data_IF_504775527771
#
_entry.id   IF_504775527771
#
_cell.length_a   1.000
_cell.length_b   1.000
_cell.length_c   1.000
_cell.angle_alpha   90.00
_cell.angle_beta   90.00
_cell.angle_gamma   90.00
#
_symmetry.space_group_name_H-M   'P 1'
#
loop_
_entity.id
_entity.type
_entity.pdbx_description
1 polymer ?
#
# COMPACT_ATOMS: atom_id res chain seq x y z
N UNK A 1 -8.55 -24.35 14.88
CA UNK A 1 -7.87 -25.25 14.10
C UNK A 1 -7.58 -24.45 13.27
N UNK A 2 -5.46 -24.61 13.00
CA UNK A 2 -5.21 -24.17 12.01
C UNK A 2 -5.25 -24.13 10.43
N UNK A 3 -5.57 -22.96 9.65
CA UNK A 3 -5.91 -22.93 8.19
C UNK A 3 -4.08 -22.72 7.33
N UNK A 4 -4.19 -23.08 6.58
CA UNK A 4 -3.19 -22.74 5.42
C UNK A 4 -3.42 -21.97 4.01
N UNK A 5 -2.96 -20.82 3.93
CA UNK A 5 -3.20 -20.08 2.67
C UNK A 5 -1.79 -20.55 1.67
N UNK A 6 -1.84 -20.33 0.29
CA UNK A 6 -0.49 -20.33 -0.39
C UNK A 6 -1.10 -18.69 -1.19
N UNK A 7 0.01 -18.26 -0.95
CA UNK A 7 0.52 -16.44 -1.61
C UNK A 7 1.64 -16.42 -1.95
N UNK A 8 1.62 -15.29 -2.43
CA UNK A 8 3.13 -14.34 -2.73
C UNK A 8 3.71 -13.26 -2.32
N UNK A 9 4.65 -13.00 -1.92
CA UNK A 9 5.15 -12.47 -0.86
C UNK A 9 5.48 -11.11 -1.61
N UNK A 10 4.56 -10.05 -1.52
CA UNK A 10 4.23 -9.05 -1.81
C UNK A 10 5.54 -7.82 -1.60
N UNK A 11 6.48 -8.01 -0.89
CA UNK A 11 7.49 -6.99 -0.93
C UNK A 11 8.61 -6.70 -1.37
N UNK A 12 9.32 -7.55 -2.27
CA UNK A 12 10.21 -7.17 -3.61
C UNK A 12 9.40 -7.72 -4.47
N UNK A 13 10.29 -7.40 -5.65
CA UNK A 13 9.90 -8.02 -7.33
C UNK A 13 10.25 -9.30 -7.59
N UNK A 14 11.03 -9.84 -6.74
CA UNK A 14 11.37 -11.72 -6.33
C UNK A 14 9.98 -12.45 -6.25
N UNK A 15 9.48 -11.97 -5.72
CA UNK A 15 7.71 -12.72 -5.55
C UNK A 15 7.69 -13.98 -5.15
N UNK A 16 8.64 -14.25 -3.72
CA UNK A 16 8.70 -16.06 -3.33
C UNK A 16 7.21 -16.53 -3.02
N UNK A 17 7.16 -17.43 -3.57
CA UNK A 17 5.87 -18.46 -2.88
C UNK A 17 6.00 -18.81 -1.66
N UNK A 18 4.63 -18.26 -1.01
CA UNK A 18 4.33 -18.52 0.51
C UNK A 18 3.52 -19.13 0.63
N UNK A 19 3.61 -19.97 2.44
CA UNK A 19 2.48 -20.55 3.31
C UNK A 19 2.13 -20.05 3.72
N UNK A 20 1.08 -19.12 4.18
CA UNK A 20 0.58 -19.00 5.51
C UNK A 20 -0.22 -19.70 5.94
N UNK A 21 0.15 -20.59 7.53
CA UNK A 21 -0.46 -20.52 8.51
C UNK A 21 -1.24 -19.79 9.28
N UNK A 22 -2.35 -19.75 9.80
CA UNK A 22 -2.94 -19.04 10.62
C UNK A 22 -4.79 -19.36 11.03
N UNK A 23 -4.92 -19.03 12.47
CA UNK A 23 -6.10 -19.33 12.95
C UNK A 23 -7.80 -19.11 12.85
N UNK A 24 -7.21 -17.79 11.68
CA UNK A 24 -8.53 -17.25 11.22
C UNK A 24 -8.39 -15.54 11.92
N UNK A 25 -7.83 -15.08 12.93
CA UNK A 25 -7.57 -14.24 13.39
C UNK A 25 -6.23 -13.61 13.56
N UNK A 26 -5.03 -14.90 13.58
CA UNK A 26 -3.79 -14.30 13.99
C UNK A 26 -2.92 -15.31 12.65
N UNK A 27 -2.36 -14.83 12.64
CA UNK A 27 -0.98 -15.61 11.52
C UNK A 27 0.33 -16.49 12.26
N UNK A 28 0.11 -17.40 12.39
CA UNK A 28 0.94 -18.78 13.48
C UNK A 28 2.26 -19.05 12.95
N UNK A 29 2.50 -18.81 11.55
CA UNK A 29 3.84 -18.85 10.44
C UNK A 29 3.63 -18.78 9.10
N UNK A 30 4.96 -18.40 8.79
CA UNK A 30 4.94 -18.24 7.07
C UNK A 30 6.15 -19.04 7.06
N UNK A 31 6.17 -19.64 5.95
CA UNK A 31 7.11 -20.97 5.19
C UNK A 31 6.87 -20.52 3.95
N UNK A 32 8.27 -20.65 3.49
CA UNK A 32 8.14 -20.63 1.80
C UNK A 32 7.47 -21.79 1.24
N UNK A 33 6.70 -21.55 -0.10
CA UNK A 33 6.17 -22.81 -0.72
C UNK A 33 6.97 -23.78 -1.21
N UNK A 34 7.39 -24.93 -1.01
CA UNK A 34 8.76 -25.58 -1.66
C UNK A 34 7.97 -26.00 -3.30
N UNK A 35 6.82 -26.01 -3.64
CA UNK A 35 6.44 -26.14 -4.73
C UNK A 35 6.32 -25.02 -6.04
N UNK A 36 6.14 -23.35 -4.96
CA UNK A 36 6.97 -22.53 -6.11
C UNK A 36 8.04 -22.44 -6.93
N UNK A 37 8.14 -22.24 -8.27
CA UNK A 37 8.72 -22.38 -9.00
C UNK A 37 9.84 -21.90 -9.69
N UNK A 38 9.66 -20.90 -8.57
CA UNK A 38 11.11 -19.26 -8.72
C UNK A 38 11.45 -19.80 -7.18
N UNK A 39 11.27 -19.47 -6.24
CA UNK A 39 11.43 -19.46 -5.10
C UNK A 39 12.03 -20.73 -4.77
N UNK A 40 11.22 -21.86 -4.93
CA UNK A 40 11.48 -23.42 -4.36
C UNK A 40 11.85 -23.46 -3.00
N UNK A 41 10.57 -22.96 -2.44
CA UNK A 41 10.38 -22.80 -0.47
C UNK A 41 12.03 -21.85 0.32
N UNK A 42 12.46 -21.13 -0.44
CA UNK A 42 13.49 -20.40 -0.20
C UNK A 42 12.67 -18.82 -0.16
N UNK A 43 13.09 -18.32 1.20
CA UNK A 43 12.54 -17.27 1.71
C UNK A 43 13.27 -16.38 2.24
N UNK A 44 13.45 -15.01 2.27
CA UNK A 44 14.06 -14.03 3.08
C UNK A 44 13.65 -13.75 4.28
N UNK A 45 14.24 -13.10 5.51
CA UNK A 45 13.65 -13.02 6.86
C UNK A 45 12.57 -11.90 6.35
N UNK A 46 12.50 -10.85 5.65
CA UNK A 46 11.17 -10.20 5.17
C UNK A 46 9.69 -10.58 5.74
N UNK A 47 9.97 -11.69 4.68
CA UNK A 47 9.07 -12.16 4.49
C UNK A 47 8.23 -13.28 6.34
N UNK A 48 9.50 -13.70 6.46
CA UNK A 48 8.78 -14.04 8.12
C UNK A 48 8.14 -13.55 9.04
N UNK A 49 8.98 -11.91 8.97
CA UNK A 49 8.44 -10.59 9.59
C UNK A 49 6.87 -10.14 8.94
N UNK A 50 6.52 -10.99 8.00
CA UNK A 50 5.27 -10.30 7.23
C UNK A 50 3.88 -10.34 9.04
N UNK A 51 3.67 -11.37 9.26
CA UNK A 51 3.21 -11.39 10.54
C UNK A 51 3.30 -10.71 11.85
N UNK A 52 4.38 -9.65 11.80
CA UNK A 52 4.57 -9.07 13.20
C UNK A 52 4.09 -7.36 12.22
N UNK A 53 4.19 -7.01 11.08
CA UNK A 53 3.80 -6.16 10.91
C UNK A 53 1.94 -6.26 10.15
N UNK A 54 1.30 -7.22 10.07
CA UNK A 54 -0.39 -7.55 10.35
C UNK A 54 -0.42 -7.02 11.95
N UNK A 55 0.10 -7.76 12.59
CA UNK A 55 -0.13 -7.70 13.83
C UNK A 55 -0.21 -6.54 15.00
N UNK A 56 0.59 -5.45 13.94
CA UNK A 56 1.74 -4.22 14.39
C UNK A 56 0.49 -3.18 15.53
N UNK A 57 0.74 -2.83 16.53
CA UNK A 57 -0.76 -2.21 17.45
C UNK A 57 -0.41 -1.19 17.25
N UNK A 58 0.58 -0.33 16.26
CA UNK A 58 0.29 1.24 15.31
C UNK A 58 -0.47 1.03 13.80
N UNK A 59 -0.68 -0.29 13.49
CA UNK A 59 -1.26 0.17 12.46
C UNK A 59 -2.65 0.39 12.09
N UNK A 60 -2.35 1.57 10.97
CA UNK A 60 -3.81 2.69 10.97
C UNK A 60 -4.94 1.56 10.42
N UNK A 61 -5.55 1.53 10.74
CA UNK A 61 -7.10 0.54 10.87
C UNK A 61 -8.42 1.75 10.45
N UNK A 62 -8.15 2.34 10.83
CA UNK A 62 -9.27 3.84 10.74
C UNK A 62 -9.09 4.95 9.60
N UNK A 63 -9.53 6.06 9.00
CA UNK A 63 -9.00 7.25 8.76
C UNK A 63 -8.69 8.37 9.23
N UNK A 64 -7.19 9.01 9.20
CA UNK A 64 -7.12 9.86 10.19
C UNK A 64 -7.56 11.65 9.64
N UNK A 65 -7.85 12.46 10.36
CA UNK A 65 -8.36 13.46 9.94
C UNK A 65 -7.88 14.63 10.87
N UNK A 66 -6.58 15.57 10.61
CA UNK A 66 -6.12 16.55 11.31
C UNK A 66 -6.84 17.82 11.89
N UNK A 67 -6.62 17.60 13.36
CA UNK A 67 -7.92 18.35 13.90
C UNK A 67 -6.96 19.06 15.28
N UNK A 68 -6.41 20.33 14.90
CA UNK A 68 -5.35 21.16 15.24
C UNK A 68 -4.10 20.79 15.50
N UNK A 69 -3.39 20.68 16.00
CA UNK A 69 -1.83 19.81 16.41
C UNK A 69 -2.23 18.34 16.26
N UNK A 70 -3.52 18.08 16.90
CA UNK A 70 -3.35 16.59 16.51
C UNK A 70 -4.31 15.97 15.27
N UNK A 71 -4.53 14.57 15.44
CA UNK A 71 -5.34 13.85 14.18
C UNK A 71 -6.95 13.22 15.45
N UNK A 72 -7.48 13.35 14.69
CA UNK A 72 -8.71 12.10 15.04
C UNK A 72 -9.50 11.18 13.94
N UNK A 73 -9.78 10.39 14.45
CA UNK A 73 -10.55 9.37 13.77
C UNK A 73 -12.14 9.70 12.73
N UNK A 74 -11.83 9.64 11.67
CA UNK A 74 -13.15 9.48 11.05
C UNK A 74 -13.44 8.76 10.04
N UNK A 75 -14.69 8.58 9.86
CA UNK A 75 -15.42 7.57 8.70
C UNK A 75 -14.67 7.84 7.10
N UNK A 76 -14.73 6.80 6.52
CA UNK A 76 -13.98 6.85 5.19
C UNK A 76 -15.11 7.95 3.95
N UNK A 77 -16.37 7.61 4.41
CA UNK A 77 -17.04 8.86 3.62
C UNK A 77 -16.48 10.27 4.05
N UNK A 78 -16.30 10.23 5.29
CA UNK A 78 -15.52 11.83 5.56
C UNK A 78 -14.67 11.99 5.09
N UNK A 79 -13.35 11.01 5.27
CA UNK A 79 -12.42 11.35 4.66
C UNK A 79 -11.97 11.92 3.08
N UNK A 80 -13.17 10.77 2.51
CA UNK A 80 -13.17 10.84 0.93
C UNK A 80 -13.88 12.41 0.68
N UNK A 81 -14.47 12.74 1.52
CA UNK A 81 -15.58 14.04 1.12
C UNK A 81 -14.03 15.26 1.76
N UNK A 82 -13.84 14.85 2.51
CA UNK A 82 -12.54 15.85 2.91
C UNK A 82 -11.57 15.71 1.54
N UNK A 83 -11.37 14.99 1.26
CA UNK A 83 -9.85 14.74 0.24
C UNK A 83 -10.52 15.83 -0.98
N UNK A 84 -11.73 15.18 -1.52
CA UNK A 84 -12.20 15.50 -2.74
C UNK A 84 -12.94 17.26 -2.77
N UNK A 85 -13.32 17.19 -1.47
CA UNK A 85 -13.43 18.83 -1.73
C UNK A 85 -12.13 19.67 -1.59
N UNK A 86 -11.25 19.26 -0.86
CA UNK A 86 -9.85 20.05 -1.09
C UNK A 86 -9.66 19.95 -2.12
N UNK A 87 -9.33 18.71 -2.55
CA UNK A 87 -8.67 18.74 -3.77
C UNK A 87 -9.38 19.61 -5.11
N UNK A 88 -10.86 19.88 -4.83
CA UNK A 88 -11.37 20.31 -6.05
C UNK A 88 -10.92 22.08 -5.45
N UNK A 89 -11.25 22.42 -4.02
CA UNK A 89 -10.78 23.85 -4.24
C UNK A 89 -9.75 24.32 -4.33
N UNK A 90 -8.63 23.37 -4.35
CA UNK A 90 -7.31 23.99 -4.58
C UNK A 90 -6.94 23.87 -6.47
N UNK A 91 -7.50 22.90 -6.76
CA UNK A 91 -7.45 22.99 -8.04
C UNK A 91 -8.32 24.02 -9.24
N UNK A 92 -9.56 24.24 -8.27
CA UNK A 92 -10.31 25.64 -9.06
C UNK A 92 -10.06 27.11 -8.97
N UNK A 93 -8.63 27.08 -7.60
CA UNK A 93 -7.87 28.51 -7.16
C UNK A 93 -6.63 28.38 -8.14
N UNK A 94 -6.08 27.25 -8.26
CA UNK A 94 -4.69 27.12 -8.45
C UNK A 94 -4.22 26.67 -9.55
N UNK A 95 -5.20 26.01 -10.23
CA UNK A 95 -5.33 25.04 -11.12
C UNK A 95 -4.91 23.42 -10.90
N UNK A 96 -4.70 22.30 -12.25
CA UNK A 96 -4.32 21.18 -11.76
C UNK A 96 -2.55 20.70 -11.30
N UNK A 97 -1.74 21.69 -11.80
CA UNK A 97 -0.25 21.28 -11.45
C UNK A 97 -0.12 21.88 -10.09
N UNK A 98 -0.93 22.27 -9.08
CA UNK A 98 -1.38 22.91 -7.68
C UNK A 98 -1.29 21.32 -6.98
N UNK A 99 -1.79 20.19 -7.74
CA UNK A 99 -1.75 18.76 -6.87
C UNK A 99 -0.53 18.19 -7.31
N UNK A 100 0.00 17.64 -6.29
CA UNK A 100 1.03 17.01 -6.49
C UNK A 100 0.71 15.29 -6.30
N UNK A 101 1.20 14.07 -7.04
CA UNK A 101 1.00 12.75 -6.72
C UNK A 101 2.31 12.05 -5.95
N UNK A 102 2.22 11.13 -5.49
CA UNK A 102 3.53 10.30 -4.88
C UNK A 102 2.84 8.94 -4.89
N UNK A 103 3.73 8.07 -6.04
CA UNK A 103 3.31 6.65 -5.84
C UNK A 103 4.66 5.59 -5.10
N UNK A 104 4.41 5.76 -4.06
CA UNK A 104 5.59 4.34 -3.22
C UNK A 104 6.01 3.07 -4.06
N UNK A 105 6.95 1.98 -3.19
CA UNK A 105 6.96 0.91 -3.65
C UNK A 105 6.39 -0.34 -2.33
N UNK A 106 5.91 -1.03 -2.51
CA UNK A 106 5.47 -1.28 -4.13
C UNK A 106 4.80 -1.84 -4.01
N UNK A 107 4.29 -0.52 -5.42
CA UNK A 107 2.44 -0.61 -5.99
C UNK A 107 2.12 -1.58 -6.93
N UNK A 108 3.19 -1.85 -7.46
CA UNK A 108 2.91 -3.40 -8.67
C UNK A 108 2.40 -4.52 -7.78
N UNK A 109 2.63 -5.01 -6.36
CA UNK A 109 2.12 -6.47 -6.06
C UNK A 109 0.38 -5.41 -5.38
N UNK A 110 0.12 -4.45 -5.53
CA UNK A 110 -1.60 -4.61 -5.75
C UNK A 110 -2.59 -4.07 -7.03
N UNK A 111 -3.07 -5.15 -6.98
CA UNK A 111 -3.88 -5.35 -8.34
C UNK A 111 -4.93 -4.05 -8.25
N UNK A 112 -5.55 -3.83 -7.02
CA UNK A 112 -6.60 -2.29 -7.30
C UNK A 112 -5.67 -1.32 -7.53
N UNK A 113 -4.09 -0.51 -6.90
CA UNK A 113 -4.01 0.30 -7.33
C UNK A 113 -3.40 -0.22 -9.44
N UNK A 114 -2.84 -0.88 -9.44
CA UNK A 114 -2.44 -1.64 -11.12
C UNK A 114 -3.85 -1.36 -11.73
N UNK A 115 -4.61 -1.43 -11.85
CA UNK A 115 -6.49 -1.31 -12.58
C UNK A 115 -6.92 -0.01 -12.39
N UNK A 116 -7.29 0.33 -11.35
CA UNK A 116 -7.99 1.62 -10.82
C UNK A 116 -6.95 3.28 -10.51
N UNK A 117 -5.82 3.08 -10.08
CA UNK A 117 -4.92 3.91 -9.31
C UNK A 117 -4.38 4.58 -10.83
N UNK A 118 -4.12 4.29 -12.06
CA UNK A 118 -3.42 4.73 -12.75
C UNK A 118 -4.95 5.77 -13.25
N UNK A 119 -6.07 5.23 -13.75
CA UNK A 119 -7.43 6.01 -13.68
C UNK A 119 -7.63 7.31 -12.83
N UNK A 120 -7.30 7.03 -11.74
CA UNK A 120 -7.28 8.38 -10.70
C UNK A 120 -6.98 9.32 -11.05
N UNK A 121 -5.64 8.92 -10.98
CA UNK A 121 -3.97 10.27 -11.10
C UNK A 121 -4.30 10.83 -12.68
N UNK A 122 -4.65 9.74 -13.56
CA UNK A 122 -4.97 10.67 -14.86
C UNK A 122 -5.82 11.49 -15.10
N UNK A 123 -7.07 11.49 -13.90
CA UNK A 123 -8.37 12.33 -13.97
C UNK A 123 -8.03 13.52 -13.10
N UNK A 124 -7.03 13.80 -12.37
CA UNK A 124 -5.86 14.20 -11.70
C UNK A 124 -5.45 15.73 -12.66
N UNK A 125 -5.16 15.23 -13.55
CA UNK A 125 -4.52 16.20 -15.13
C UNK A 125 -3.56 16.88 -14.60
N UNK A 126 -2.94 16.85 -13.55
CA UNK A 126 -1.41 17.57 -12.90
C UNK A 126 -0.16 16.77 -13.87
N UNK A 127 0.59 17.40 -14.08
CA UNK A 127 2.00 17.24 -14.66
C UNK A 127 2.70 16.95 -12.99
N UNK A 128 2.58 16.85 -11.91
CA UNK A 128 3.56 17.02 -11.01
C UNK A 128 3.50 15.39 -10.29
N UNK A 129 3.06 14.56 -11.03
CA UNK A 129 3.55 12.90 -10.75
C UNK A 129 4.87 12.78 -10.16
N UNK A 130 5.13 11.84 -8.83
CA UNK A 130 6.38 11.87 -8.60
C UNK A 130 5.99 10.46 -8.17
N UNK A 131 7.58 9.73 -7.49
CA UNK A 131 7.32 8.25 -7.62
C UNK A 131 8.96 7.72 -6.56
N UNK A 132 8.96 6.78 -6.21
CA UNK A 132 10.38 6.67 -5.62
C UNK A 132 11.37 6.14 -6.53
N UNK A 133 11.23 6.50 -7.81
CA UNK A 133 12.61 6.32 -8.62
C UNK A 133 12.56 7.81 -8.95
N UNK A 134 12.00 8.66 -8.93
CA UNK A 134 11.92 10.09 -8.87
C UNK A 134 12.85 10.97 -7.64
N UNK A 135 12.58 9.79 -6.50
CA UNK A 135 13.20 10.20 -5.03
C UNK A 135 14.79 9.82 -5.27
N UNK A 136 15.19 8.33 -5.60
CA UNK A 136 16.02 7.80 -5.36
C UNK A 136 16.48 7.28 -6.45
N UNK A 137 16.54 7.58 -7.66
CA UNK A 137 17.31 6.84 -9.36
C UNK A 137 17.19 7.56 -9.99
N UNK A 138 16.80 9.02 -10.13
CA UNK A 138 16.95 9.77 -11.07
C UNK A 138 18.08 11.00 -11.15
N UNK A 139 19.14 10.84 -11.95
CA UNK A 139 20.37 11.22 -11.70
C UNK A 139 20.06 12.93 -11.57
N UNK A 140 20.45 13.75 -10.96
CA UNK A 140 20.60 15.52 -10.94
C UNK A 140 21.04 16.21 -12.04
#
# INVERSE_FOLDING_TARGET
>A
MSSQHIGTCTLCEAACGIVVEHDGAHVIAIRGDERDPFSQGYICPKATALADLHDDPDWLRTPLLRDGDGFREATWDEALDYAARRLADIRDQHGADAIATYQGNPGAHNLGILTFGQLFLRKLGTRNAFSATSADQLPH
#
